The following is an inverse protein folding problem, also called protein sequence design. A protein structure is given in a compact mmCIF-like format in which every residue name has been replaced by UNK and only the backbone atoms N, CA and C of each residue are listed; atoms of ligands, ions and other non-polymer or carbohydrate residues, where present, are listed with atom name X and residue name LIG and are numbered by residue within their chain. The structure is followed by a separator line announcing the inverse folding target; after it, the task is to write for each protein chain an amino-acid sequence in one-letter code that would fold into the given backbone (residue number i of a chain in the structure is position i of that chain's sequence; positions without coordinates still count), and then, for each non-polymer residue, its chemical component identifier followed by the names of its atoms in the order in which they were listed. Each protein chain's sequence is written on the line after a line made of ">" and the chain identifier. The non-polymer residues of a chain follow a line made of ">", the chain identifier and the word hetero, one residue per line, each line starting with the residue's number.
data_IF_916937930748
#
_entry.id   IF_916937930748
#
_cell.length_a   1.000
_cell.length_b   1.000
_cell.length_c   1.000
_cell.angle_alpha   90.00
_cell.angle_beta   90.00
_cell.angle_gamma   90.00
#
_symmetry.space_group_name_H-M   'P 1'
#
loop_
_entity.id
_entity.type
_entity.pdbx_description
1 polymer ?
#
# COMPACT_ATOMS: atom_id res chain seq x y z
N UNK A 1 5.33 -6.47 15.95
CA UNK A 1 4.11 -6.18 15.46
C UNK A 1 3.99 -5.05 16.43
N UNK A 2 4.30 -5.06 17.59
CA UNK A 2 3.55 -3.93 18.81
C UNK A 2 4.59 -2.46 18.48
N UNK A 3 5.68 -3.34 18.51
CA UNK A 3 6.76 -1.87 18.31
C UNK A 3 6.66 -0.80 16.60
N UNK A 4 5.82 -1.61 15.40
CA UNK A 4 5.70 -1.05 14.05
C UNK A 4 4.06 -0.31 14.94
N UNK A 5 3.26 -0.48 15.63
CA UNK A 5 1.89 -0.14 15.78
C UNK A 5 2.07 1.04 16.43
N UNK A 6 2.52 0.65 17.37
CA UNK A 6 3.39 2.10 18.34
C UNK A 6 3.76 3.37 17.24
N UNK A 7 4.99 2.99 16.56
CA UNK A 7 5.28 3.89 15.36
C UNK A 7 4.53 4.19 14.58
N UNK A 8 3.30 3.83 14.25
CA UNK A 8 2.25 4.01 13.19
C UNK A 8 1.24 4.99 14.01
N UNK A 9 1.46 4.90 15.24
CA UNK A 9 0.52 5.86 15.85
C UNK A 9 0.63 7.17 16.41
N UNK A 10 2.40 6.97 16.52
CA UNK A 10 3.35 8.18 16.64
C UNK A 10 2.97 9.19 15.69
N UNK A 11 3.20 8.42 14.55
CA UNK A 11 3.06 9.26 13.09
C UNK A 11 1.86 9.67 13.13
N UNK A 12 0.98 9.21 13.23
CA UNK A 12 -0.74 9.92 13.17
C UNK A 12 -0.16 11.29 13.93
N UNK A 13 0.30 12.09 14.77
CA UNK A 13 0.43 13.07 14.87
C UNK A 13 0.91 14.52 14.21
N UNK A 14 1.15 13.52 12.74
CA UNK A 14 1.77 14.45 11.88
C UNK A 14 0.87 14.56 10.90
N UNK A 15 -0.15 15.99 10.23
CA UNK A 15 -1.13 15.95 9.76
C UNK A 15 -0.78 15.67 8.45
N UNK A 16 0.60 15.79 7.69
CA UNK A 16 0.71 15.28 6.38
C UNK A 16 0.98 14.18 6.32
N UNK A 17 1.34 12.93 7.67
CA UNK A 17 1.18 11.69 7.35
C UNK A 17 -0.73 10.82 7.57
N UNK A 18 -1.10 11.59 8.29
CA UNK A 18 -2.83 11.24 8.52
C UNK A 18 -3.07 11.63 6.99
N UNK A 19 -2.85 12.77 6.74
CA UNK A 19 -3.90 13.52 5.36
C UNK A 19 -3.84 11.89 4.11
N UNK A 20 -1.83 11.51 4.30
CA UNK A 20 -1.64 11.05 3.18
C UNK A 20 -2.28 8.98 3.54
N UNK A 21 -2.39 9.26 4.94
CA UNK A 21 -3.19 7.83 4.96
C UNK A 21 -4.82 7.72 4.84
N UNK A 22 -5.64 8.49 5.26
CA UNK A 22 -6.83 9.19 4.31
C UNK A 22 -7.12 8.56 3.13
N UNK A 23 -6.05 9.95 2.44
CA UNK A 23 -5.93 9.01 0.69
C UNK A 23 -5.49 7.76 0.61
N UNK A 24 -5.07 6.91 1.01
CA UNK A 24 -4.85 5.19 1.19
C UNK A 24 -6.00 5.01 1.28
N UNK A 25 -6.59 5.14 2.70
CA UNK A 25 -8.05 4.07 2.32
C UNK A 25 -9.39 4.73 1.82
N UNK A 26 -9.16 6.15 0.73
CA UNK A 26 -9.61 5.88 0.19
C UNK A 26 -9.89 5.26 -1.21
N UNK A 27 -8.78 5.17 -1.73
CA UNK A 27 -8.22 4.19 -2.72
C UNK A 27 -8.35 2.80 -2.52
N UNK A 28 -8.60 2.41 -1.24
CA UNK A 28 -8.31 0.76 -0.90
C UNK A 28 -9.87 0.73 -0.98
N UNK A 29 -10.89 1.78 -0.43
CA UNK A 29 -12.22 1.55 -0.33
C UNK A 29 -12.95 1.39 -1.92
N UNK A 30 -12.07 2.25 -2.99
CA UNK A 30 -12.43 2.57 -4.16
C UNK A 30 -12.22 1.07 -5.08
N UNK A 31 -10.78 0.93 -4.78
CA UNK A 31 -10.62 -0.61 -5.46
C UNK A 31 -11.26 -1.84 -5.39
N UNK A 32 -12.17 -1.49 -4.01
CA UNK A 32 -13.52 -2.76 -3.55
C UNK A 32 -14.17 -2.69 -4.38
N UNK A 33 -14.73 -1.43 -4.37
CA UNK A 33 -15.83 -1.14 -5.66
C UNK A 33 -15.85 -1.60 -6.83
N UNK A 34 -14.70 -1.01 -7.39
CA UNK A 34 -13.91 -1.12 -8.61
C UNK A 34 -14.17 -2.51 -8.82
N UNK A 35 -13.41 -3.55 -7.91
CA UNK A 35 -13.53 -4.95 -7.89
C UNK A 35 -15.30 -5.87 -7.72
N UNK A 36 -15.89 -5.10 -7.32
CA UNK A 36 -17.26 -5.53 -7.57
C UNK A 36 -17.81 -4.98 -8.38
N UNK A 37 -17.93 -4.15 -9.26
CA UNK A 37 -18.33 -3.60 -10.51
C UNK A 37 -17.94 -4.14 -11.84
N UNK A 38 -16.40 -4.33 -11.68
CA UNK A 38 -16.02 -5.53 -12.75
C UNK A 38 -15.09 -4.63 -13.62
N UNK A 39 -14.72 -3.56 -12.97
CA UNK A 39 -13.97 -2.76 -13.82
C UNK A 39 -12.56 -2.73 -13.85
N UNK A 40 -11.80 -3.75 -14.37
CA UNK A 40 -10.26 -3.91 -14.10
C UNK A 40 -8.69 -2.67 -14.55
N UNK A 41 -9.77 -1.85 -14.95
CA UNK A 41 -8.67 -0.72 -15.41
C UNK A 41 -8.95 0.25 -14.25
N UNK A 42 -10.00 -0.16 -13.35
CA UNK A 42 -10.15 1.24 -11.91
C UNK A 42 -9.31 0.48 -11.04
N UNK A 43 -9.67 -0.70 -11.02
CA UNK A 43 -8.56 -1.81 -9.92
C UNK A 43 -7.66 -1.60 -9.81
N UNK A 44 -6.40 -1.85 -11.29
CA UNK A 44 -5.14 -1.69 -11.47
C UNK A 44 -4.96 -0.13 -10.91
N UNK A 45 -5.80 0.53 -11.23
CA UNK A 45 -5.09 2.11 -10.97
C UNK A 45 -4.84 2.35 -9.52
N UNK A 46 -6.17 1.79 -9.02
CA UNK A 46 -6.38 2.06 -7.34
C UNK A 46 -4.95 1.04 -6.82
N UNK A 47 -5.08 0.48 -7.03
CA UNK A 47 -3.80 -0.59 -6.41
C UNK A 47 -2.91 -0.15 -6.48
N UNK A 48 -1.96 0.51 -7.72
CA UNK A 48 -1.27 1.00 -8.20
C UNK A 48 -0.99 2.30 -7.17
N UNK A 49 -2.36 3.25 -6.73
CA UNK A 49 -2.05 4.28 -5.84
C UNK A 49 -1.75 3.75 -4.65
N UNK A 50 -2.63 2.56 -4.03
CA UNK A 50 -2.56 2.15 -3.06
C UNK A 50 -0.47 1.92 -2.63
N UNK A 51 -0.21 1.02 -3.96
CA UNK A 51 1.70 0.70 -3.99
C UNK A 51 1.94 1.78 -3.67
N UNK A 52 2.10 2.37 -4.26
CA UNK A 52 2.64 3.44 -4.58
C UNK A 52 2.94 4.66 -2.98
N UNK A 53 1.94 4.93 -2.44
CA UNK A 53 1.47 5.52 -0.86
C UNK A 53 2.17 4.66 -0.12
N UNK A 54 1.98 3.40 -0.08
CA UNK A 54 2.79 2.61 0.87
C UNK A 54 4.42 2.92 0.47
N UNK A 55 4.59 2.59 -0.12
CA UNK A 55 6.10 2.80 -0.92
C UNK A 55 6.97 3.85 -0.38
N UNK A 56 6.07 5.04 -0.23
CA UNK A 56 6.62 6.15 0.05
C UNK A 56 6.09 6.60 1.53
N UNK A 57 5.20 6.22 2.10
CA UNK A 57 4.99 6.68 3.22
C UNK A 57 5.24 5.27 4.47
N UNK A 58 5.32 4.07 3.95
CA UNK A 58 5.12 2.72 4.49
C UNK A 58 6.51 1.99 4.53
N UNK A 59 7.14 2.90 3.90
CA UNK A 59 8.34 1.94 3.65
C UNK A 59 9.24 1.45 4.44
N UNK A 60 9.06 1.67 5.85
CA UNK A 60 9.73 0.64 6.66
C UNK A 60 8.90 -0.13 7.28
N UNK A 61 7.66 -0.37 6.54
CA UNK A 61 6.90 -2.03 7.21
C UNK A 61 7.56 -3.09 6.22
N UNK A 62 8.12 -2.53 4.60
CA UNK A 62 8.24 -3.40 3.84
C UNK A 62 9.40 -3.82 3.92
N UNK A 63 9.30 -5.51 3.81
CA UNK A 63 11.01 -6.29 4.61
C UNK A 63 11.77 -6.00 3.33
N UNK A 64 13.51 -6.18 3.61
CA UNK A 64 14.14 -5.34 2.66
C UNK A 64 14.61 -6.41 1.48
N UNK A 65 14.11 -7.56 1.86
CA UNK A 65 14.02 -8.79 0.45
C UNK A 65 12.83 -7.91 -0.86
N UNK A 66 11.91 -7.34 0.04
CA UNK A 66 11.02 -6.81 -1.13
C UNK A 66 11.26 -5.18 -1.51
N UNK A 67 11.51 -4.85 -1.19
CA UNK A 67 12.08 -3.12 -1.03
C UNK A 67 12.48 -3.07 -3.04
N UNK A 68 12.94 -4.09 -3.65
CA UNK A 68 13.38 -4.10 -5.08
C UNK A 68 12.66 -4.53 -6.17
N UNK A 69 11.94 -5.52 -5.25
CA UNK A 69 10.21 -6.02 -6.18
C UNK A 69 9.54 -5.10 -6.48
N UNK A 70 9.28 -4.49 -5.36
CA UNK A 70 8.37 -3.75 -5.21
C UNK A 70 8.08 -2.01 -5.91
N UNK A 71 9.38 -1.92 -5.95
CA UNK A 71 9.83 -0.42 -6.61
C UNK A 71 10.21 -0.98 -8.17
N UNK A 72 10.73 -2.12 -8.76
CA UNK A 72 10.38 -2.54 -9.79
C UNK A 72 9.20 -2.57 -10.42
N UNK A 73 7.98 -2.92 -9.52
CA UNK A 73 6.98 -3.22 -9.59
C UNK A 73 6.26 -1.89 -9.98
N UNK A 74 6.30 -1.09 -9.29
CA UNK A 74 5.69 0.35 -9.99
C UNK A 74 6.55 1.56 -10.78
N UNK A 75 7.94 1.05 -11.02
CA UNK A 75 8.31 1.60 -12.27
C UNK A 75 7.65 1.12 -13.71
N UNK A 76 7.13 -0.39 -13.87
CA UNK A 76 6.56 -1.05 -14.78
C UNK A 76 5.20 -0.82 -15.19
N UNK A 77 4.40 -0.63 -13.72
CA UNK A 77 3.05 -1.07 -13.79
C UNK A 77 2.58 -2.26 -13.54
N UNK A 78 3.36 -3.12 -13.52
CA UNK A 78 2.92 -4.45 -13.19
C UNK A 78 3.84 -5.21 -12.17
N UNK A 79 2.81 -6.33 -11.48
CA UNK A 79 3.44 -6.90 -10.06
C UNK A 79 3.28 -5.73 -9.25
N UNK A 80 2.31 -5.19 -8.62
CA UNK A 80 2.30 -4.37 -7.66
C UNK A 80 1.88 -5.30 -6.47
N UNK A 81 2.59 -4.55 -5.42
CA UNK A 81 2.32 -4.82 -4.04
C UNK A 81 1.55 -4.26 -3.23
N UNK A 82 0.91 -4.65 -2.29
CA UNK A 82 0.52 -4.18 -1.10
C UNK A 82 0.54 -4.99 0.36
N UNK A 83 1.02 -3.82 1.35
CA UNK A 83 0.61 -4.35 2.98
C UNK A 83 -0.39 -4.67 2.94
N UNK A 84 -0.32 -6.23 3.51
CA UNK A 84 -1.79 -6.39 4.74
C UNK A 84 -1.26 -6.70 5.71
N UNK A 85 -2.22 -6.60 7.36
CA UNK A 85 -1.41 -6.42 8.22
C UNK A 85 -0.53 -5.04 8.68
N UNK A 86 -0.03 -5.71 9.32
CA UNK A 86 1.01 -4.85 10.36
C UNK A 86 2.21 -4.29 9.19
N UNK A 87 2.87 -5.60 8.33
CA UNK A 87 3.83 -5.10 7.51
C UNK A 87 5.25 -5.93 8.90
N UNK A 88 6.06 -5.15 7.94
CA UNK A 88 7.17 -6.22 8.75
C UNK A 88 7.87 -7.37 8.46
N UNK A 89 6.78 -7.92 7.52
CA UNK A 89 7.50 -9.25 7.45
C UNK A 89 5.91 -10.39 7.84
N UNK A 90 5.09 -9.80 7.70
CA UNK A 90 3.80 -10.25 7.69
C UNK A 90 3.25 -10.44 6.39
N UNK A 91 1.92 -10.13 6.02
CA UNK A 91 1.60 -10.73 4.51
C UNK A 91 1.80 -9.46 3.92
N UNK A 92 1.88 -9.83 2.70
CA UNK A 92 2.02 -9.23 1.39
C UNK A 92 0.65 -9.57 0.40
N UNK A 93 0.37 -8.65 -0.41
CA UNK A 93 -0.75 -8.96 -1.59
C UNK A 93 -0.29 -8.49 -2.70
N UNK A 94 -0.03 -9.41 -4.08
CA UNK A 94 0.63 -8.97 -5.27
C UNK A 94 -0.12 -8.91 -6.00
N UNK A 95 -0.44 -7.85 -7.22
CA UNK A 95 -1.58 -7.65 -8.21
C UNK A 95 -0.77 -8.11 -9.53
N UNK A 96 -0.99 -8.96 -9.84
CA UNK A 96 -0.33 -9.13 -11.28
C UNK A 96 -1.33 -8.93 -12.70
N UNK A 97 -0.68 -8.02 -13.47
CA UNK A 97 -1.75 -8.54 -15.15
C UNK A 97 -0.52 -8.07 -15.94
#
# INVERSE_FOLDING_TARGET
>A
TEALVKDFKSRLSDSNFRSQMEILAHHNLQAIEAMISGTPSEVQNHFYQISKLQYTHLNHLITESLQSDWKKGLDTGHNLFKICGAGGGGYFLQFNY
#
